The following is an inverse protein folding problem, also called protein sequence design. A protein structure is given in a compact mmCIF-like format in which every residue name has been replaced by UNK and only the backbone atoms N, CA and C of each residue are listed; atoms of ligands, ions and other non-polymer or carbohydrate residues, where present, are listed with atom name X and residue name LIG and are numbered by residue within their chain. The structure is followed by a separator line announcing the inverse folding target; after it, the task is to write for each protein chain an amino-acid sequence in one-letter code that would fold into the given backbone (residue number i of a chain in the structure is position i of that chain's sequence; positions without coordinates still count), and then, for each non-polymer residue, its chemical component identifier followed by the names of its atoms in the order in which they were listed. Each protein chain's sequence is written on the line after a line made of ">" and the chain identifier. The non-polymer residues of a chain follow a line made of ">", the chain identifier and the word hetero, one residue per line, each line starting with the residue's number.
data_IF_880748943097
#
_entry.id   IF_880748943097
#
_cell.length_a   1.000
_cell.length_b   1.000
_cell.length_c   1.000
_cell.angle_alpha   90.00
_cell.angle_beta   90.00
_cell.angle_gamma   90.00
#
_symmetry.space_group_name_H-M   'P 1'
#
loop_
_entity.id
_entity.type
_entity.pdbx_description
1 polymer ?
#
# COMPACT_ATOMS: atom_id res chain seq x y z
N UNK A 1 1.42 -14.96 -21.52
CA UNK A 1 1.56 -13.54 -20.99
C UNK A 1 2.59 -13.76 -19.61
N UNK A 2 3.34 -13.09 -19.65
CA UNK A 2 4.12 -13.31 -18.82
C UNK A 2 3.84 -12.59 -17.50
N UNK A 3 4.17 -13.39 -16.30
CA UNK A 3 4.14 -12.26 -15.17
C UNK A 3 4.64 -11.41 -14.60
N UNK A 4 4.42 -10.52 -14.53
CA UNK A 4 5.04 -9.44 -13.61
C UNK A 4 4.86 -9.17 -12.23
N UNK A 5 5.83 -9.68 -10.97
CA UNK A 5 5.92 -9.39 -9.59
C UNK A 5 6.07 -8.20 -9.74
N UNK A 6 4.88 -7.57 -8.79
CA UNK A 6 3.95 -6.36 -8.33
C UNK A 6 5.15 -5.50 -7.71
N UNK A 7 6.01 -4.53 -7.69
CA UNK A 7 7.07 -4.15 -6.54
C UNK A 7 7.01 -2.22 -6.49
N UNK A 8 6.13 -2.27 -5.68
CA UNK A 8 5.70 -0.61 -5.54
C UNK A 8 6.63 0.23 -4.66
N UNK A 9 7.26 1.01 -5.24
CA UNK A 9 8.35 1.40 -4.41
C UNK A 9 8.62 3.23 -5.15
N UNK A 10 8.32 3.91 -4.19
CA UNK A 10 7.64 4.01 -2.80
C UNK A 10 6.15 3.90 -2.68
N UNK A 11 5.84 3.17 -1.79
CA UNK A 11 4.38 3.25 -1.15
C UNK A 11 4.36 4.37 0.52
N UNK A 12 4.82 5.84 0.09
CA UNK A 12 4.75 6.09 1.11
C UNK A 12 3.63 7.34 1.81
N UNK A 13 3.75 8.08 3.17
CA UNK A 13 2.37 9.08 3.03
C UNK A 13 3.31 9.88 4.25
N UNK A 14 3.42 11.12 4.22
CA UNK A 14 3.57 12.39 4.98
C UNK A 14 2.66 12.49 6.00
N UNK A 15 2.85 12.16 7.20
CA UNK A 15 1.94 13.17 8.30
C UNK A 15 2.54 14.12 9.15
N UNK A 16 1.59 15.40 8.89
CA UNK A 16 1.90 16.64 9.72
C UNK A 16 1.22 16.92 10.74
N UNK A 17 1.55 17.43 11.68
CA UNK A 17 0.87 17.95 13.02
C UNK A 17 -0.63 18.58 12.86
N UNK A 18 -0.38 19.28 11.61
CA UNK A 18 -1.47 20.13 10.64
C UNK A 18 -1.87 19.11 9.87
N UNK A 19 -3.32 19.24 9.73
CA UNK A 19 -4.24 18.80 8.67
C UNK A 19 -4.20 20.03 7.27
N UNK A 20 -4.80 19.84 6.61
CA UNK A 20 -5.39 20.60 5.42
C UNK A 20 -6.52 21.89 6.15
N UNK A 21 -5.62 22.90 6.12
CA UNK A 21 -6.59 24.19 6.46
C UNK A 21 -5.99 24.83 7.62
N UNK A 22 -4.89 24.14 8.26
CA UNK A 22 -3.87 24.86 9.46
C UNK A 22 -4.51 23.75 10.94
N UNK A 23 -5.98 23.29 10.73
CA UNK A 23 -6.17 22.52 12.10
C UNK A 23 -5.19 21.76 12.43
N UNK A 24 -5.40 21.12 13.40
CA UNK A 24 -4.49 19.90 14.17
C UNK A 24 -5.33 18.53 13.33
N UNK A 25 -4.19 17.99 12.99
CA UNK A 25 -4.59 16.50 12.36
C UNK A 25 -5.30 15.66 13.20
N UNK A 26 -6.17 15.32 12.61
CA UNK A 26 -7.70 14.37 13.50
C UNK A 26 -7.31 12.57 12.72
N UNK A 27 -7.13 11.67 13.18
CA UNK A 27 -7.15 10.54 12.38
C UNK A 27 -8.55 10.34 13.19
N UNK A 28 -8.96 9.18 11.82
CA UNK A 28 -10.36 8.49 12.09
C UNK A 28 -9.86 6.90 12.82
N UNK A 29 -9.30 7.33 14.35
CA UNK A 29 -9.15 6.96 15.49
C UNK A 29 -9.98 6.36 16.37
N UNK A 30 -10.54 5.47 16.37
CA UNK A 30 -12.01 5.10 17.25
C UNK A 30 -11.71 3.74 18.43
N UNK A 31 -11.40 3.98 19.92
CA UNK A 31 -11.29 3.43 20.94
C UNK A 31 -12.48 3.23 21.46
N UNK A 32 -13.14 1.40 21.63
CA UNK A 32 -13.89 0.77 22.05
C UNK A 32 -13.52 -0.42 22.85
N UNK A 33 -13.80 -0.14 24.46
CA UNK A 33 -13.32 -0.87 25.46
C UNK A 33 -11.73 -0.89 25.51
N UNK A 34 -10.70 -1.88 25.59
CA UNK A 34 -9.70 -2.17 25.31
C UNK A 34 -8.92 -1.97 23.78
N UNK A 35 -9.58 -2.07 23.05
CA UNK A 35 -8.85 -1.86 21.74
C UNK A 35 -9.47 -0.14 20.90
N UNK A 36 -8.63 0.14 19.97
CA UNK A 36 -8.22 0.95 19.13
C UNK A 36 -8.35 0.48 17.91
N UNK A 37 -9.61 1.17 17.28
CA UNK A 37 -9.59 0.81 15.37
C UNK A 37 -9.41 1.99 14.64
N UNK A 38 -8.48 2.07 13.66
CA UNK A 38 -8.51 3.01 12.73
C UNK A 38 -9.10 2.31 11.34
N UNK A 39 -10.07 2.78 10.94
CA UNK A 39 -10.64 2.58 9.28
C UNK A 39 -10.22 3.65 8.50
N UNK A 40 -9.72 3.06 6.90
CA UNK A 40 -9.66 4.10 6.18
C UNK A 40 -10.26 3.49 4.60
N UNK A 41 -10.86 4.21 4.07
CA UNK A 41 -11.19 3.85 2.71
C UNK A 41 -10.67 4.69 1.86
N UNK A 42 -10.30 4.25 0.95
CA UNK A 42 -9.12 5.34 -0.28
C UNK A 42 -9.98 4.92 -1.76
N UNK A 43 -11.58 5.64 -2.12
CA UNK A 43 -11.51 5.58 -3.43
C UNK A 43 -10.53 5.93 -4.54
N UNK A 44 -10.58 5.38 -5.35
CA UNK A 44 -9.17 5.70 -6.57
C UNK A 44 -10.13 5.58 -7.94
N UNK A 45 -10.00 7.18 -8.18
CA UNK A 45 -10.81 7.78 -9.98
C UNK A 45 -10.00 8.58 -10.26
N UNK A 46 -8.95 8.12 -11.56
CA UNK A 46 -8.30 8.87 -12.04
C UNK A 46 -7.63 8.29 -13.46
N UNK A 47 -7.13 9.52 -14.28
CA UNK A 47 -6.59 8.95 -15.87
C UNK A 47 -6.12 7.99 -15.54
N UNK A 48 -5.77 6.80 -16.49
CA UNK A 48 -5.06 5.95 -16.23
C UNK A 48 -3.76 5.78 -16.83
N UNK A 49 -3.06 5.91 -16.03
CA UNK A 49 -1.30 6.10 -16.36
C UNK A 49 -0.46 5.72 -17.78
N UNK A 50 -1.85 4.53 -18.05
CA UNK A 50 -0.94 3.25 -19.23
C UNK A 50 -2.06 3.81 -20.21
N UNK A 51 -2.82 4.82 -20.33
CA UNK A 51 -3.49 5.29 -21.34
C UNK A 51 -2.46 5.92 -22.62
N UNK A 52 -3.39 5.36 -23.64
CA UNK A 52 -2.26 6.42 -24.96
C UNK A 52 -1.46 4.74 -25.38
N UNK A 53 -0.54 4.72 -25.12
CA UNK A 53 0.88 4.61 -25.76
C UNK A 53 0.63 2.55 -25.45
N UNK A 54 0.60 2.47 -23.84
CA UNK A 54 0.11 1.27 -23.53
C UNK A 54 -1.82 0.71 -23.22
N UNK A 55 -2.40 1.62 -24.27
CA UNK A 55 -3.69 1.49 -23.92
C UNK A 55 -4.22 -0.24 -24.40
N UNK A 56 -3.20 -1.34 -24.39
CA UNK A 56 -3.79 -2.62 -24.83
C UNK A 56 -3.93 -2.69 -23.47
N UNK A 57 -3.26 -2.97 -22.45
CA UNK A 57 -3.12 -3.29 -21.07
C UNK A 57 -3.78 -2.97 -20.08
N UNK A 58 -4.56 -1.84 -20.02
CA UNK A 58 -5.50 -1.20 -19.58
C UNK A 58 -7.26 -0.76 -20.13
N UNK A 59 -8.13 -0.74 -19.15
CA UNK A 59 -9.50 -0.22 -19.47
C UNK A 59 -9.88 1.35 -19.16
N UNK A 60 -10.41 2.35 -19.72
CA UNK A 60 -10.55 3.45 -19.36
C UNK A 60 -9.77 4.15 -18.47
N UNK A 61 -10.66 4.70 -17.64
CA UNK A 61 -9.92 5.46 -16.38
C UNK A 61 -9.50 4.34 -15.08
N UNK A 62 -8.40 4.42 -14.54
CA UNK A 62 -8.28 3.62 -13.25
C UNK A 62 -9.26 3.72 -11.94
N UNK A 63 -9.78 2.54 -12.03
CA UNK A 63 -10.41 2.42 -10.57
C UNK A 63 -10.35 1.61 -10.11
N UNK A 64 -9.71 1.72 -8.19
CA UNK A 64 -9.72 1.05 -7.27
C UNK A 64 -10.69 1.54 -6.01
N UNK A 65 -10.70 0.72 -5.56
CA UNK A 65 -11.09 0.98 -4.06
C UNK A 65 -10.04 0.19 -2.80
N UNK A 66 -9.42 0.88 -1.91
CA UNK A 66 -8.87 0.55 -1.15
C UNK A 66 -9.23 0.59 0.17
N UNK A 67 -9.43 -0.34 1.15
CA UNK A 67 -9.81 -0.35 2.40
C UNK A 67 -8.83 -1.05 3.72
N UNK A 68 -8.61 -0.21 4.77
CA UNK A 68 -7.72 -0.87 5.55
C UNK A 68 -8.49 -0.56 7.18
N UNK A 69 -8.26 -1.37 7.79
CA UNK A 69 -8.45 -1.59 9.29
C UNK A 69 -6.94 -1.61 9.45
N UNK A 70 -7.09 -0.89 10.76
CA UNK A 70 -5.71 -1.19 11.76
C UNK A 70 -6.22 -1.09 12.93
N UNK A 71 -5.33 -2.34 14.08
CA UNK A 71 -5.65 -2.42 15.37
C UNK A 71 -4.83 -2.51 16.05
N UNK A 72 -5.10 -2.08 17.38
CA UNK A 72 -4.41 -2.12 18.64
C UNK A 72 -4.66 -2.27 20.14
N UNK A 73 -4.04 -2.24 21.04
CA UNK A 73 -4.30 -2.40 22.45
C UNK A 73 -4.59 -0.58 23.23
N UNK A 74 -5.22 -0.25 23.41
CA UNK A 74 -6.21 1.13 23.59
C UNK A 74 -4.73 1.89 24.88
N UNK A 75 -4.30 0.91 25.92
CA UNK A 75 -3.58 1.45 26.67
C UNK A 75 -2.28 1.70 26.27
N UNK A 76 -2.08 1.08 25.09
CA UNK A 76 -0.63 0.98 24.50
C UNK A 76 -0.48 3.08 23.81
N UNK A 77 -1.75 3.29 23.19
CA UNK A 77 -1.66 4.85 22.91
C UNK A 77 -1.13 5.71 23.87
N UNK A 78 -1.22 6.00 25.51
CA UNK A 78 -1.38 7.00 26.49
C UNK A 78 0.39 6.30 26.82
N UNK A 79 0.69 5.05 26.83
CA UNK A 79 2.07 4.80 27.32
C UNK A 79 3.58 5.66 26.88
N UNK A 80 3.74 6.70 27.48
CA UNK A 80 5.12 7.07 27.68
C UNK A 80 6.45 6.46 27.16
N UNK A 81 6.72 5.25 27.29
CA UNK A 81 7.82 4.60 27.38
C UNK A 81 7.90 3.51 25.78
N UNK A 82 6.88 3.89 25.20
CA UNK A 82 6.99 3.25 23.73
C UNK A 82 6.62 4.17 22.85
N UNK A 83 7.66 4.84 21.80
CA UNK A 83 7.50 5.41 20.30
C UNK A 83 6.57 4.98 19.39
N UNK A 84 6.37 3.46 19.35
CA UNK A 84 6.09 2.77 18.22
C UNK A 84 4.92 1.55 18.94
N UNK A 85 3.75 1.55 18.27
CA UNK A 85 2.74 0.45 19.12
C UNK A 85 2.98 -0.68 18.07
N UNK A 86 2.78 -1.62 18.56
CA UNK A 86 2.27 -2.63 17.92
C UNK A 86 1.06 -2.71 17.18
N UNK A 87 0.80 -3.28 16.13
CA UNK A 87 -0.24 -2.90 15.09
C UNK A 87 -0.77 -4.35 14.22
N UNK A 88 -1.97 -4.48 14.35
CA UNK A 88 -2.88 -5.83 13.50
C UNK A 88 -3.01 -4.82 11.78
N UNK A 89 -3.05 -5.50 10.98
CA UNK A 89 -3.70 -4.73 9.48
C UNK A 89 -4.61 -5.59 8.66
N UNK A 90 -5.98 -5.26 8.11
CA UNK A 90 -6.24 -5.80 7.07
C UNK A 90 -6.59 -5.19 6.09
N UNK A 91 -5.97 -5.25 4.85
CA UNK A 91 -6.33 -4.32 3.71
C UNK A 91 -6.91 -5.39 2.77
N UNK A 92 -7.96 -4.56 2.31
CA UNK A 92 -8.81 -5.02 1.14
C UNK A 92 -8.42 -4.08 -0.10
N UNK A 93 -8.39 -4.42 -1.14
CA UNK A 93 -8.24 -3.98 -2.68
C UNK A 93 -9.57 -4.50 -3.25
N UNK A 94 -9.91 -4.12 -4.28
CA UNK A 94 -11.26 -4.14 -5.43
C UNK A 94 -10.59 -3.50 -6.61
N UNK A 95 -9.99 -4.31 -7.58
CA UNK A 95 -9.70 -3.13 -8.96
C UNK A 95 -9.88 -3.91 -10.04
N UNK A 96 -9.93 -2.85 -11.21
CA UNK A 96 -9.70 -3.84 -12.54
C UNK A 96 -8.27 -5.03 -12.41
N UNK A 97 -8.47 -5.59 -13.44
CA UNK A 97 -7.02 -6.72 -13.83
C UNK A 97 -6.13 -5.93 -13.57
N UNK A 98 -4.97 -6.89 -13.28
CA UNK A 98 -3.54 -6.19 -13.08
C UNK A 98 -2.80 -5.76 -14.22
N UNK A 99 -2.14 -4.93 -15.35
CA UNK A 99 -1.79 -4.70 -16.18
C UNK A 99 -1.19 -5.59 -16.80
N UNK A 100 -0.53 -6.76 -16.53
CA UNK A 100 0.36 -7.58 -16.92
C UNK A 100 -1.00 -8.90 -17.44
N UNK A 101 -2.04 -8.71 -16.89
CA UNK A 101 -3.01 -9.45 -17.22
C UNK A 101 -3.49 -9.53 -18.71
N UNK A 102 -3.13 -8.44 -19.33
CA UNK A 102 -3.40 -8.11 -20.31
C UNK A 102 -5.20 -8.21 -20.96
N UNK A 103 -5.64 -8.14 -19.57
CA UNK A 103 -6.95 -7.72 -20.31
C UNK A 103 -7.50 -6.83 -20.31
N UNK A 104 -7.11 -5.57 -20.88
CA UNK A 104 -8.17 -4.19 -21.26
C UNK A 104 -9.40 -4.17 -20.74
N UNK A 105 -10.17 -3.65 -21.13
CA UNK A 105 -11.14 -3.27 -21.01
C UNK A 105 -12.27 -4.88 -20.47
N UNK A 106 -11.95 -6.01 -20.16
CA UNK A 106 -12.66 -7.11 -20.23
C UNK A 106 -13.16 -6.93 -18.60
N UNK A 107 -14.74 -7.37 -18.85
CA UNK A 107 -14.85 -7.26 -17.75
C UNK A 107 -14.84 -8.07 -16.60
N UNK A 108 -14.72 -7.74 -15.09
CA UNK A 108 -13.36 -8.33 -14.30
C UNK A 108 -13.23 -7.23 -12.70
N UNK A 109 -13.35 -7.93 -11.97
CA UNK A 109 -12.66 -7.45 -10.64
C UNK A 109 -11.82 -8.47 -9.93
N UNK A 110 -10.61 -7.98 -9.51
CA UNK A 110 -10.07 -8.17 -8.74
C UNK A 110 -9.93 -8.05 -7.34
N UNK A 111 -9.92 -9.29 -6.14
CA UNK A 111 -10.49 -9.02 -4.91
C UNK A 111 -8.75 -9.28 -4.21
N UNK A 112 -8.17 -8.35 -3.63
CA UNK A 112 -7.05 -8.92 -2.77
C UNK A 112 -7.95 -9.01 -1.15
N UNK A 113 -7.80 -9.94 -0.76
CA UNK A 113 -7.87 -9.33 1.32
C UNK A 113 -6.76 -10.35 1.74
N UNK A 114 -5.99 -9.39 2.99
CA UNK A 114 -4.87 -9.58 3.40
C UNK A 114 -5.43 -8.90 4.60
N UNK A 115 -4.15 -9.60 5.77
CA UNK A 115 -4.13 -9.88 6.93
C UNK A 115 -2.77 -9.59 7.27
N UNK A 116 -2.45 -8.77 8.37
CA UNK A 116 -1.12 -8.97 8.85
C UNK A 116 -1.24 -7.96 10.25
N UNK A 117 0.14 -7.85 10.71
CA UNK A 117 0.46 -7.31 11.87
C UNK A 117 1.73 -6.20 11.43
N UNK A 118 2.42 -5.41 12.19
CA UNK A 118 3.90 -5.04 12.36
C UNK A 118 4.51 -5.82 13.10
N UNK A 119 6.04 -5.93 12.62
CA UNK A 119 6.83 -6.87 13.18
C UNK A 119 7.87 -5.94 14.27
N UNK A 120 8.68 -6.77 14.95
CA UNK A 120 9.15 -5.78 15.97
C UNK A 120 10.98 -6.12 14.79
N UNK A 121 11.26 -6.67 13.94
CA UNK A 121 12.44 -6.68 13.43
C UNK A 121 12.36 -7.43 12.08
N UNK A 122 13.27 -7.45 11.07
CA UNK A 122 13.07 -8.25 9.75
C UNK A 122 13.76 -9.65 10.11
N UNK A 123 14.24 -9.99 11.29
CA UNK A 123 14.01 -11.31 11.37
C UNK A 123 13.09 -12.04 11.78
N UNK A 124 11.80 -11.33 12.31
CA UNK A 124 11.04 -12.25 12.60
C UNK A 124 9.45 -12.46 10.92
N UNK A 125 9.95 -11.75 9.94
CA UNK A 125 9.70 -12.34 8.57
C UNK A 125 9.61 -14.13 8.66
N UNK A 126 8.77 -14.35 7.47
CA UNK A 126 9.28 -16.22 6.96
C UNK A 126 10.38 -16.23 6.34
N UNK A 127 11.09 -17.27 6.17
CA UNK A 127 12.19 -17.72 5.84
C UNK A 127 11.80 -17.53 4.28
N UNK A 128 10.77 -17.49 3.90
CA UNK A 128 10.28 -17.54 2.39
C UNK A 128 10.29 -15.99 1.79
N UNK A 129 9.78 -14.81 2.50
CA UNK A 129 10.03 -13.55 2.47
C UNK A 129 11.16 -12.62 2.54
N UNK A 130 12.09 -13.39 3.66
CA UNK A 130 13.35 -13.21 3.58
C UNK A 130 14.26 -13.46 2.41
N UNK A 131 14.33 -14.48 1.79
CA UNK A 131 14.80 -15.11 0.62
C UNK A 131 14.08 -14.13 -0.57
N UNK A 132 13.30 -13.94 -0.39
CA UNK A 132 12.40 -13.43 -1.99
C UNK A 132 13.21 -11.98 -1.80
N UNK A 133 12.96 -10.92 -0.67
CA UNK A 133 13.87 -10.23 -0.20
C UNK A 133 14.87 -9.64 -0.76
N UNK A 134 16.15 -10.48 0.05
CA UNK A 134 17.60 -11.06 -0.47
C UNK A 134 17.58 -10.66 -1.70
N UNK A 135 17.11 -11.97 -2.31
CA UNK A 135 17.06 -12.49 -3.13
C UNK A 135 16.74 -11.14 -4.83
N UNK A 136 15.69 -10.81 -4.61
CA UNK A 136 14.69 -9.79 -5.97
C UNK A 136 14.68 -8.24 -5.47
N UNK A 137 14.78 -8.46 -3.86
CA UNK A 137 14.60 -6.74 -3.66
C UNK A 137 15.43 -6.40 -2.23
N UNK A 138 16.59 -6.45 -2.52
CA UNK A 138 17.07 -6.16 -1.17
C UNK A 138 17.08 -5.10 -0.88
N UNK A 139 16.56 -3.54 -1.45
CA UNK A 139 16.65 -2.02 -1.02
C UNK A 139 15.61 -2.32 0.43
N UNK A 140 14.62 -3.09 0.33
CA UNK A 140 13.62 -3.70 1.21
C UNK A 140 14.26 -4.00 2.89
N UNK A 141 15.01 -4.86 3.05
CA UNK A 141 15.36 -5.17 4.14
C UNK A 141 15.69 -3.72 5.25
N UNK A 142 15.34 -2.48 4.54
CA UNK A 142 15.65 -1.15 5.43
C UNK A 142 14.73 -0.21 5.06
N UNK A 143 13.88 0.19 6.35
CA UNK A 143 13.09 1.19 5.77
C UNK A 143 13.55 2.54 5.02
N UNK A 144 12.72 3.08 4.17
CA UNK A 144 13.44 4.32 3.11
C UNK A 144 13.56 5.71 4.36
N UNK A 145 14.54 6.28 3.73
CA UNK A 145 14.77 7.53 3.68
C UNK A 145 13.30 8.58 4.80
N UNK A 146 13.60 8.80 5.59
CA UNK A 146 12.53 9.97 6.32
C UNK A 146 12.02 10.93 5.27
N UNK A 147 13.01 11.46 4.53
CA UNK A 147 13.21 12.27 4.31
C UNK A 147 12.46 11.89 2.18
N UNK A 148 12.74 11.05 1.88
CA UNK A 148 12.25 10.43 0.46
C UNK A 148 11.02 11.65 0.12
N UNK A 149 11.28 11.83 -0.92
CA UNK A 149 10.46 12.70 -1.74
C UNK A 149 10.34 12.19 -3.13
N UNK A 150 10.18 10.95 -3.39
CA UNK A 150 9.99 10.00 -4.52
C UNK A 150 8.77 10.25 -4.50
N UNK A 151 7.94 10.03 -5.69
CA UNK A 151 6.46 10.30 -5.84
C UNK A 151 6.38 8.76 -5.20
N UNK A 152 4.94 8.21 -4.62
CA UNK A 152 4.24 7.08 -4.78
C UNK A 152 4.34 6.46 -6.17
N UNK A 153 4.88 5.07 -6.12
CA UNK A 153 4.67 4.42 -7.15
C UNK A 153 2.87 3.54 -7.00
N UNK A 154 2.49 3.07 -8.21
CA UNK A 154 1.22 2.49 -8.58
C UNK A 154 2.01 1.21 -8.92
N UNK A 155 0.79 -0.01 -9.26
CA UNK A 155 1.22 -1.22 -9.83
C UNK A 155 1.21 -0.79 -11.55
N UNK A 156 0.31 0.04 -11.34
CA UNK A 156 0.71 0.76 -13.52
C UNK A 156 1.81 1.71 -13.47
N UNK A 157 2.13 1.79 -13.02
CA UNK A 157 3.52 3.14 -13.26
C UNK A 157 4.67 2.37 -13.05
N UNK A 158 4.73 1.24 -12.24
CA UNK A 158 5.84 0.03 -12.22
C UNK A 158 5.70 -0.59 -13.27
N UNK A 159 4.70 -1.21 -13.76
CA UNK A 159 4.44 -1.57 -15.32
C UNK A 159 4.96 -1.16 -16.09
N UNK A 160 4.79 -0.28 -16.03
CA UNK A 160 5.06 0.81 -17.81
C UNK A 160 6.86 0.72 -17.52
N UNK A 161 7.23 1.20 -16.19
CA UNK A 161 8.88 1.03 -16.06
C UNK A 161 9.28 -0.04 -16.74
N UNK A 162 9.07 -1.53 -16.25
CA UNK A 162 9.29 -2.37 -16.69
C UNK A 162 8.80 -3.09 -18.24
N UNK A 163 7.95 -2.50 -18.44
CA UNK A 163 8.19 -2.48 -20.27
C UNK A 163 9.00 -1.60 -20.97
N UNK A 164 9.38 0.23 -20.29
CA UNK A 164 9.82 0.95 -21.27
C UNK A 164 11.19 0.19 -21.23
N UNK A 165 11.84 -0.97 -19.94
CA UNK A 165 13.25 -1.39 -20.28
C UNK A 165 13.22 -2.72 -20.90
N UNK A 166 12.35 -2.99 -21.59
CA UNK A 166 12.51 -4.23 -22.63
C UNK A 166 12.63 -3.72 -23.82
#
# INVERSE_FOLDING_TARGET
>A
VDVIHVSNDPVNQTWTKTGRGGQPLRLPLVVQGEQWSLSMAVPLFYTNPLGGEYQEYVGGNYHATEMFNFFGRANELENPEIDSLPVAVGWVRISSWLPWMEMGDRAGLMYFHTAGRKLDSFDQLSEQMRAEIERNYPEYVNPPPLDDQRRNETSWSFFRKVLDAR
#
